data_IF_605702568695
#
_entry.id   IF_605702568695
#
_cell.length_a   1.000
_cell.length_b   1.000
_cell.length_c   1.000
_cell.angle_alpha   90.00
_cell.angle_beta   90.00
_cell.angle_gamma   90.00
#
_symmetry.space_group_name_H-M   'P 1'
#
loop_
_entity.id
_entity.type
_entity.pdbx_description
1 polymer ?
#
# COMPACT_ATOMS: atom_id res chain seq x y z
N UNK A 1 15.65 -34.24 39.45
CA UNK A 1 14.52 -33.74 38.66
C UNK A 1 14.46 -32.97 37.61
N UNK A 2 15.01 -33.24 36.05
CA UNK A 2 13.30 -32.76 35.69
C UNK A 2 13.39 -31.34 34.99
N UNK A 3 13.18 -30.67 33.78
CA UNK A 3 12.75 -30.76 32.98
C UNK A 3 13.41 -30.02 31.56
N UNK A 4 14.32 -30.50 30.77
CA UNK A 4 14.60 -29.34 29.49
C UNK A 4 13.56 -30.09 28.16
N UNK A 5 12.49 -28.80 28.59
CA UNK A 5 11.48 -28.58 27.37
C UNK A 5 11.59 -28.63 25.80
N UNK A 6 12.25 -30.01 25.38
CA UNK A 6 12.02 -30.31 23.93
C UNK A 6 10.80 -29.84 23.34
N UNK A 7 10.36 -28.31 22.59
CA UNK A 7 9.12 -28.55 21.76
C UNK A 7 9.13 -29.27 20.60
N UNK A 8 8.27 -29.63 19.71
CA UNK A 8 8.49 -30.63 18.48
C UNK A 8 8.54 -29.58 17.30
N UNK A 9 9.29 -30.46 16.80
CA UNK A 9 9.76 -29.37 15.61
C UNK A 9 8.76 -29.65 14.50
N UNK A 10 7.83 -28.37 14.52
CA UNK A 10 6.74 -28.61 13.01
C UNK A 10 8.15 -29.09 11.95
N UNK A 11 7.53 -29.75 10.99
CA UNK A 11 8.11 -30.14 9.94
C UNK A 11 7.79 -29.68 8.86
N UNK A 12 8.91 -29.27 8.40
CA UNK A 12 8.58 -27.92 7.10
C UNK A 12 7.91 -28.51 5.91
N UNK A 13 6.61 -28.20 5.68
CA UNK A 13 5.86 -28.45 4.65
C UNK A 13 6.19 -27.76 3.27
N UNK A 14 6.25 -28.13 2.26
CA UNK A 14 6.14 -27.48 0.74
C UNK A 14 5.05 -26.94 0.43
N UNK A 15 5.62 -25.53 -0.22
CA UNK A 15 4.19 -24.88 -0.12
C UNK A 15 3.97 -24.56 -1.60
N UNK A 16 2.78 -25.28 -2.02
CA UNK A 16 1.99 -25.52 -3.41
C UNK A 16 2.38 -24.00 -4.32
N UNK A 17 2.21 -24.32 -5.57
CA UNK A 17 2.53 -23.27 -6.49
C UNK A 17 1.30 -22.04 -6.44
N UNK A 18 0.16 -22.96 -6.21
CA UNK A 18 -1.41 -21.65 -5.98
C UNK A 18 -0.48 -20.77 -4.75
N UNK A 19 -0.32 -21.68 -3.63
CA UNK A 19 0.14 -20.49 -2.26
C UNK A 19 0.99 -19.55 -2.69
N UNK A 20 1.97 -19.88 -3.53
CA UNK A 20 3.34 -18.64 -4.21
C UNK A 20 2.46 -17.78 -5.14
N UNK A 21 1.52 -18.47 -5.84
CA UNK A 21 1.05 -16.89 -6.23
C UNK A 21 -0.11 -15.93 -5.86
N UNK A 22 -0.87 -16.44 -4.68
CA UNK A 22 -2.10 -16.36 -4.12
C UNK A 22 -1.74 -14.91 -3.85
N UNK A 23 -0.50 -14.10 -3.17
CA UNK A 23 -0.24 -12.80 -3.24
C UNK A 23 0.11 -12.19 -4.04
N UNK A 24 0.74 -12.62 -5.02
CA UNK A 24 0.91 -11.99 -6.56
C UNK A 24 -0.75 -11.70 -7.14
N UNK A 25 -1.58 -12.26 -6.95
CA UNK A 25 -2.94 -12.45 -7.95
C UNK A 25 -4.10 -11.81 -6.80
N UNK A 26 -4.12 -12.25 -5.82
CA UNK A 26 -5.17 -11.54 -5.05
C UNK A 26 -4.55 -10.47 -4.23
N UNK A 27 -3.30 -9.87 -4.20
CA UNK A 27 -3.13 -9.06 -2.98
C UNK A 27 -3.48 -9.07 -1.14
N UNK A 28 -3.40 -7.53 -1.09
CA UNK A 28 -3.78 -7.51 0.79
C UNK A 28 -4.52 -6.00 0.58
N UNK A 29 -5.54 -5.83 1.35
CA UNK A 29 -5.92 -4.42 1.87
C UNK A 29 -5.12 -3.57 2.58
N UNK A 30 -4.98 -2.53 2.37
CA UNK A 30 -3.95 -2.05 2.35
C UNK A 30 -4.63 -0.41 2.74
N UNK A 31 -4.59 0.63 3.89
CA UNK A 31 -5.08 1.92 3.79
C UNK A 31 -3.77 2.41 3.71
N UNK A 32 -4.37 3.63 3.14
CA UNK A 32 -3.43 4.76 2.31
C UNK A 32 -3.22 5.77 2.90
N UNK A 33 -2.49 6.50 2.93
CA UNK A 33 -2.48 8.16 4.26
C UNK A 33 -3.85 9.15 3.05
N UNK A 34 -4.47 8.75 2.43
CA UNK A 34 -5.60 9.77 1.72
C UNK A 34 -6.64 9.10 2.55
N UNK A 35 -6.69 7.96 3.13
CA UNK A 35 -7.96 7.53 4.01
C UNK A 35 -8.24 6.55 3.11
N UNK A 36 -8.16 6.34 1.81
CA UNK A 36 -8.75 5.43 0.59
C UNK A 36 -8.19 3.85 1.29
N UNK A 37 -8.72 2.76 0.74
CA UNK A 37 -8.40 1.59 0.83
C UNK A 37 -8.27 0.32 -0.68
N UNK A 38 -6.95 0.47 -0.46
CA UNK A 38 -6.79 -0.12 -2.33
C UNK A 38 -6.18 -1.65 -1.47
N UNK A 39 -6.39 -2.74 -3.44
CA UNK A 39 -6.08 -4.17 -2.70
C UNK A 39 -4.15 -4.27 -3.81
N UNK A 40 -3.44 -4.00 -2.92
CA UNK A 40 -2.61 -3.66 -3.62
C UNK A 40 -1.78 -5.50 -3.46
N UNK A 41 -0.37 -5.51 -4.89
CA UNK A 41 0.14 -6.87 -4.62
C UNK A 41 1.53 -6.29 -4.10
N UNK A 42 2.72 -6.76 -3.09
CA UNK A 42 3.76 -6.57 -3.76
C UNK A 42 4.68 -6.54 -4.96
N UNK A 43 5.21 -5.84 -4.95
CA UNK A 43 5.82 -5.82 -6.65
C UNK A 43 7.63 -5.44 -5.90
N UNK A 44 8.47 -5.95 -6.46
CA UNK A 44 9.90 -5.89 -6.48
C UNK A 44 10.29 -4.94 -7.27
N UNK A 45 10.91 -3.92 -7.29
CA UNK A 45 11.81 -2.84 -8.11
C UNK A 45 12.77 -3.79 -8.76
N UNK A 46 13.48 -4.37 -8.38
CA UNK A 46 14.68 -5.42 -8.99
C UNK A 46 14.24 -5.69 -10.30
N UNK A 47 12.48 -6.60 -10.42
CA UNK A 47 12.03 -7.13 -11.23
C UNK A 47 11.69 -6.33 -12.14
N UNK A 48 10.87 -4.92 -11.82
CA UNK A 48 11.06 -3.81 -12.60
C UNK A 48 12.21 -3.09 -13.62
N UNK A 49 12.72 -3.24 -12.72
CA UNK A 49 14.31 -2.81 -13.40
C UNK A 49 15.06 -3.52 -14.42
N UNK A 50 14.34 -4.62 -14.38
CA UNK A 50 15.38 -6.35 -14.93
C UNK A 50 14.68 -6.18 -16.22
N UNK A 51 12.98 -5.91 -16.56
CA UNK A 51 11.86 -5.92 -17.17
C UNK A 51 12.26 -4.32 -17.92
N UNK A 52 13.34 -3.70 -18.11
CA UNK A 52 13.81 -2.66 -18.79
C UNK A 52 12.46 -1.65 -18.53
N UNK A 53 11.88 -1.92 -17.51
CA UNK A 53 10.73 -1.01 -16.92
C UNK A 53 11.11 0.22 -15.99
N UNK A 54 12.65 0.77 -16.16
CA UNK A 54 12.90 1.45 -15.20
C UNK A 54 14.26 2.55 -15.69
N UNK A 55 14.08 3.68 -16.61
CA UNK A 55 15.33 4.34 -17.41
C UNK A 55 16.63 3.99 -16.73
N UNK A 56 17.44 4.19 -17.51
CA UNK A 56 19.22 3.99 -16.85
C UNK A 56 18.99 5.11 -16.28
N UNK A 57 18.87 6.32 -16.51
CA UNK A 57 18.56 7.81 -15.57
C UNK A 57 18.33 7.66 -14.23
N UNK A 58 17.85 6.89 -13.99
CA UNK A 58 17.04 6.63 -12.42
C UNK A 58 18.00 5.19 -11.72
N UNK A 59 19.01 4.95 -12.28
CA UNK A 59 19.61 3.94 -11.76
C UNK A 59 20.70 3.89 -10.29
N UNK A 60 20.76 4.99 -10.23
CA UNK A 60 21.35 6.14 -9.05
C UNK A 60 20.23 6.46 -7.97
N UNK A 61 19.00 6.98 -8.09
CA UNK A 61 17.71 7.28 -7.45
C UNK A 61 17.17 5.89 -7.28
N UNK A 62 17.36 4.82 -7.52
CA UNK A 62 16.56 3.89 -7.43
C UNK A 62 17.75 2.70 -6.45
N UNK A 63 19.16 3.02 -6.85
CA UNK A 63 20.31 2.39 -6.10
C UNK A 63 20.03 2.78 -4.52
N UNK A 64 19.58 4.27 -4.37
CA UNK A 64 19.67 5.18 -3.31
C UNK A 64 17.93 4.06 -1.97
N UNK A 65 17.16 4.06 -3.40
CA UNK A 65 16.10 3.51 -2.75
C UNK A 65 16.17 2.59 -2.41
N UNK A 66 17.26 1.57 -2.88
CA UNK A 66 16.90 -0.07 -2.68
C UNK A 66 18.23 -0.33 -1.23
N UNK A 67 19.48 0.63 -1.25
CA UNK A 67 20.20 0.74 -0.21
C UNK A 67 19.95 1.03 0.71
N UNK A 68 19.47 2.27 0.70
CA UNK A 68 19.11 3.17 2.21
C UNK A 68 17.65 3.46 2.32
N UNK A 69 16.70 2.70 1.57
CA UNK A 69 15.07 2.85 1.82
C UNK A 69 14.78 4.44 1.56
N UNK A 70 15.20 5.48 1.33
CA UNK A 70 14.99 6.57 0.86
C UNK A 70 15.77 7.23 -0.63
N UNK A 71 15.55 8.40 -1.07
CA UNK A 71 15.94 9.30 -2.14
C UNK A 71 16.62 10.14 -1.40
N UNK A 72 17.72 10.15 -1.32
CA UNK A 72 18.87 11.38 -0.87
C UNK A 72 19.18 12.25 -1.56
N UNK A 73 18.62 12.47 -2.71
CA UNK A 73 19.17 13.32 -4.07
C UNK A 73 19.18 14.50 -3.57
N UNK A 74 20.49 15.55 -3.15
CA UNK A 74 20.59 16.53 -3.26
C UNK A 74 19.56 17.14 -3.98
N UNK A 75 19.04 18.61 -3.09
CA UNK A 75 17.71 19.59 -3.98
C UNK A 75 18.35 20.13 -5.33
N UNK A 76 19.69 20.20 -5.29
CA UNK A 76 20.39 21.21 -5.96
C UNK A 76 20.65 20.04 -7.63
N UNK A 77 20.06 18.39 -7.27
CA UNK A 77 20.19 17.38 -8.69
C UNK A 77 18.99 17.95 -8.92
N UNK A 78 17.68 17.96 -8.55
CA UNK A 78 16.54 18.16 -9.34
C UNK A 78 16.30 19.20 -10.86
N UNK A 79 16.63 18.59 -11.52
CA UNK A 79 16.31 18.79 -12.68
C UNK A 79 14.80 18.56 -13.23
N UNK A 80 14.59 19.05 -13.82
CA UNK A 80 13.11 18.60 -14.81
C UNK A 80 13.30 17.40 -14.85
N UNK A 81 14.49 16.81 -15.77
CA UNK A 81 14.19 15.63 -16.72
C UNK A 81 13.93 14.44 -15.22
N UNK A 82 15.30 14.73 -13.78
CA UNK A 82 14.21 13.89 -12.93
C UNK A 82 13.56 13.91 -12.31
N UNK A 83 12.76 14.97 -12.36
CA UNK A 83 11.37 14.87 -11.52
C UNK A 83 10.30 14.29 -12.53
N UNK A 84 10.51 14.23 -14.10
CA UNK A 84 9.64 13.43 -14.93
C UNK A 84 9.83 12.19 -15.05
N UNK A 85 11.22 11.43 -14.68
CA UNK A 85 11.89 10.24 -14.53
C UNK A 85 11.23 9.53 -13.19
N UNK A 86 10.77 10.23 -12.35
CA UNK A 86 10.43 9.54 -11.14
C UNK A 86 9.18 9.48 -11.37
N UNK A 87 8.53 11.04 -11.75
CA UNK A 87 7.17 10.39 -11.93
C UNK A 87 6.68 9.43 -12.41
N UNK A 88 7.30 8.26 -13.75
CA UNK A 88 7.15 7.63 -14.38
C UNK A 88 7.55 6.23 -13.78
N UNK A 89 8.65 6.22 -12.65
CA UNK A 89 8.84 5.42 -11.75
C UNK A 89 7.52 5.13 -10.76
N UNK A 90 6.85 6.19 -9.91
CA UNK A 90 5.84 6.29 -9.53
C UNK A 90 4.33 5.22 -10.33
N UNK A 91 4.25 5.63 -11.77
CA UNK A 91 3.21 5.77 -12.12
C UNK A 91 3.99 4.28 -12.44
N UNK A 92 4.64 3.57 -12.39
CA UNK A 92 5.00 1.86 -13.05
C UNK A 92 4.84 0.90 -11.89
N UNK A 93 5.59 1.80 -10.71
CA UNK A 93 5.36 0.81 -9.22
C UNK A 93 3.76 0.91 -8.79
N UNK A 94 2.95 1.97 -9.45
CA UNK A 94 1.59 2.31 -9.15
C UNK A 94 0.69 0.96 -9.69
N UNK A 95 0.71 1.74 -11.45
CA UNK A 95 0.52 0.09 -11.96
C UNK A 95 0.58 -1.07 -11.82
N UNK A 96 1.74 -1.46 -11.28
CA UNK A 96 2.52 -2.72 -11.12
C UNK A 96 1.99 -3.37 -9.59
N UNK A 97 1.52 -2.46 -8.88
CA UNK A 97 0.96 -2.84 -7.05
C UNK A 97 -0.37 -2.88 -7.22
N UNK A 98 -1.08 -2.16 -7.47
CA UNK A 98 -2.68 -2.07 -7.66
C UNK A 98 -3.51 -3.41 -8.15
N UNK A 99 -4.33 -3.47 -7.44
CA UNK A 99 -4.90 -4.92 -7.96
C UNK A 99 -6.34 -4.30 -8.02
N UNK A 100 -6.73 -3.58 -7.07
CA UNK A 100 -8.02 -3.34 -6.99
C UNK A 100 -8.05 -1.80 -6.39
N UNK A 101 -8.75 -0.63 -6.40
CA UNK A 101 -9.23 -0.27 -8.30
C UNK A 101 -7.73 -0.54 -9.25
N UNK A 102 -7.75 -0.81 -10.16
CA UNK A 102 -6.79 -1.46 -11.09
C UNK A 102 -6.37 0.32 -11.81
N UNK A 103 -5.17 0.85 -11.69
CA UNK A 103 -4.93 1.97 -12.53
C UNK A 103 -4.30 1.52 -13.78
N UNK A 104 -5.00 2.34 -14.75
CA UNK A 104 -4.92 2.12 -16.66
C UNK A 104 -5.41 3.18 -17.11
N UNK A 105 -4.88 3.62 -18.51
CA UNK A 105 -4.66 5.26 -18.64
C UNK A 105 -6.03 5.71 -19.12
N UNK A 106 -7.30 4.56 -19.04
CA UNK A 106 -8.51 5.34 -19.67
C UNK A 106 -9.46 4.80 -19.09
N UNK A 107 -9.94 4.51 -17.90
CA UNK A 107 -11.13 4.24 -16.76
C UNK A 107 -12.08 4.03 -17.69
N UNK A 108 -13.07 2.94 -17.11
CA UNK A 108 -14.02 2.82 -17.51
C UNK A 108 -15.29 3.51 -16.25
N UNK A 109 -16.43 3.67 -16.25
CA UNK A 109 -17.47 3.81 -15.07
C UNK A 109 -17.70 3.08 -14.55
N UNK A 110 -17.96 1.95 -15.46
CA UNK A 110 -18.52 0.34 -15.48
C UNK A 110 -17.63 -0.65 -14.39
N UNK A 111 -15.86 -0.56 -14.68
CA UNK A 111 -15.09 -0.84 -14.32
C UNK A 111 -14.44 -0.46 -13.05
N UNK A 112 -13.91 -1.49 -11.76
CA UNK A 112 -12.98 -0.93 -10.87
C UNK A 112 -11.37 -0.27 -11.36
N UNK A 113 -11.76 0.18 -11.85
CA UNK A 113 -10.75 0.63 -13.00
C UNK A 113 -10.11 2.50 -12.24
N UNK A 114 -9.14 3.11 -12.30
CA UNK A 114 -8.74 4.57 -12.41
C UNK A 114 -8.03 5.05 -13.07
N UNK A 115 -7.37 6.41 -13.16
CA UNK A 115 -6.13 7.08 -13.71
C UNK A 115 -4.94 7.53 -12.69
N UNK A 116 -3.95 7.44 -13.02
CA UNK A 116 -3.03 7.76 -12.06
C UNK A 116 -2.97 9.00 -11.32
N UNK A 117 -3.78 10.11 -11.98
CA UNK A 117 -4.24 11.12 -11.54
C UNK A 117 -5.14 11.43 -10.03
N UNK A 118 -5.99 9.92 -10.41
CA UNK A 118 -6.74 9.89 -9.01
C UNK A 118 -6.25 9.49 -7.81
N UNK A 119 -4.95 8.57 -7.88
CA UNK A 119 -3.87 9.20 -6.72
C UNK A 119 -3.15 10.01 -6.63
N UNK A 120 -3.02 10.07 -4.93
CA UNK A 120 -2.28 11.17 -4.76
C UNK A 120 -1.09 11.20 -4.84
N UNK A 121 -0.40 12.08 -4.53
CA UNK A 121 1.23 12.13 -4.89
C UNK A 121 1.26 11.22 -3.66
N UNK A 122 0.87 11.55 -1.76
CA UNK A 122 1.08 10.82 -0.84
C UNK A 122 1.07 9.37 -1.01
N UNK A 123 -0.19 9.36 -1.31
CA UNK A 123 -0.25 7.72 -1.65
C UNK A 123 0.93 6.59 -2.40
N UNK A 124 1.17 7.74 -3.63
CA UNK A 124 2.31 7.17 -4.55
C UNK A 124 3.95 7.04 -3.88
N UNK A 125 3.84 7.99 -3.01
CA UNK A 125 5.54 7.64 -2.10
C UNK A 125 4.76 6.77 -1.30
N UNK A 126 3.87 5.95 -0.56
CA UNK A 126 3.74 5.38 0.46
C UNK A 126 3.67 4.00 -0.45
N UNK A 127 2.93 4.19 -1.31
CA UNK A 127 3.06 2.67 -1.92
C UNK A 127 4.27 2.07 -2.41
N UNK A 128 5.20 2.91 -3.10
CA UNK A 128 6.87 2.90 -3.73
C UNK A 128 7.35 2.45 -2.26
N UNK A 129 7.10 2.84 -1.26
CA UNK A 129 7.97 2.94 0.26
C UNK A 129 7.26 1.04 0.74
N UNK A 130 6.14 1.08 0.63
CA UNK A 130 5.52 -0.49 0.99
C UNK A 130 6.15 -1.48 0.04
N UNK A 131 6.30 -1.14 -1.03
CA UNK A 131 6.42 -2.06 -1.63
C UNK A 131 8.09 -2.49 -1.94
N UNK A 132 8.49 -1.35 -0.91
CA UNK A 132 10.51 -1.83 -0.40
C UNK A 132 10.26 -2.23 0.98
N UNK A 133 9.51 -2.37 1.86
CA UNK A 133 9.78 -2.73 3.16
C UNK A 133 9.79 -4.26 2.73
N UNK A 134 11.20 -4.71 3.61
CA UNK A 134 11.22 -5.83 3.69
C UNK A 134 10.24 -6.89 4.10
N UNK A 135 9.75 -8.01 3.38
CA UNK A 135 8.64 -8.84 4.09
C UNK A 135 8.34 -9.35 5.26
N UNK A 136 9.46 -9.05 6.33
CA UNK A 136 9.61 -9.21 7.81
C UNK A 136 9.12 -8.60 8.50
N UNK A 137 8.74 -7.01 8.49
CA UNK A 137 8.33 -6.05 8.79
C UNK A 137 6.72 -5.77 8.61
N UNK A 138 6.56 -6.40 7.63
CA UNK A 138 4.74 -6.70 7.22
C UNK A 138 4.02 -7.57 8.08
N UNK A 139 5.11 -8.52 8.41
CA UNK A 139 4.09 -9.52 8.79
C UNK A 139 3.78 -9.02 10.76
N UNK A 140 4.61 -8.26 11.18
CA UNK A 140 3.79 -7.34 12.51
C UNK A 140 2.92 -6.73 12.25
N UNK A 141 2.78 -6.03 11.33
CA UNK A 141 1.71 -5.05 11.47
C UNK A 141 0.37 -5.97 10.95
N UNK A 142 0.90 -6.95 10.80
CA UNK A 142 -0.69 -8.19 10.47
C UNK A 142 -0.91 -8.80 12.05
N UNK A 143 -0.39 -8.57 13.29
CA UNK A 143 -0.25 -8.85 14.33
C UNK A 143 -1.45 -7.58 15.21
N UNK A 144 -0.75 -6.76 15.19
CA UNK A 144 -1.07 -5.75 15.87
C UNK A 144 -2.64 -4.99 15.33
N UNK A 145 -2.91 -5.32 13.89
CA UNK A 145 -4.40 -4.55 13.00
C UNK A 145 -5.61 -5.62 13.45
N UNK A 146 -5.14 -7.04 14.34
CA UNK A 146 -6.38 -7.73 14.65
C UNK A 146 -6.50 -7.81 15.96
N UNK A 147 -5.85 -6.65 16.79
CA UNK A 147 -5.93 -6.32 18.06
C UNK A 147 -6.35 -4.71 18.38
N UNK A 148 -6.38 -4.09 17.44
CA UNK A 148 -6.58 -2.48 18.06
C UNK A 148 -7.92 -1.52 16.63
N UNK A 149 -9.03 -2.56 17.09
CA UNK A 149 -10.32 -1.92 16.76
C UNK A 149 -11.47 -2.17 18.24
N UNK A 150 -11.51 -1.06 18.99
CA UNK A 150 -12.34 -1.48 19.97
C UNK A 150 -14.01 -1.34 18.95
N UNK A 151 -15.16 -1.85 18.99
CA UNK A 151 -16.22 -1.80 18.25
C UNK A 151 -16.94 -0.43 18.07
N UNK A 152 -17.18 0.20 16.72
CA UNK A 152 -17.11 1.57 16.53
C UNK A 152 -18.30 1.10 17.08
N UNK A 153 -18.74 2.05 17.88
CA UNK A 153 -20.45 2.50 18.38
C UNK A 153 -21.08 2.88 17.69
N UNK A 154 -22.61 2.30 17.32
CA UNK A 154 -23.16 2.58 16.20
C UNK A 154 -23.48 4.00 16.37
N UNK A 155 -23.21 4.88 15.24
CA UNK A 155 -23.34 6.64 14.74
C UNK A 155 -25.24 6.82 15.53
N UNK A 156 -25.59 7.79 15.89
CA UNK A 156 -26.99 7.84 16.03
C UNK A 156 -27.27 8.96 14.61
N UNK A 157 -28.86 7.64 14.18
CA UNK A 157 -29.24 7.85 13.03
C UNK A 157 -29.46 9.94 12.59
N UNK A 158 -28.95 10.20 11.73
CA UNK A 158 -29.30 11.47 11.40
C UNK A 158 -30.49 12.29 11.87
N UNK A 159 -31.64 11.03 11.80
CA UNK A 159 -33.03 11.54 12.16
C UNK A 159 -33.51 11.74 14.18
N UNK A 160 -32.64 11.30 14.84
CA UNK A 160 -32.66 11.77 16.01
C UNK A 160 -31.97 12.95 16.58
N UNK A 161 -31.34 13.50 16.07
CA UNK A 161 -30.28 15.13 16.07
C UNK A 161 -30.87 16.35 15.61
N UNK A 162 -32.36 15.92 14.57
CA UNK A 162 -33.22 17.02 14.21
C UNK A 162 -34.04 17.00 15.40
N UNK A 163 -35.10 16.28 15.67
CA UNK A 163 -35.48 16.22 16.72
C UNK A 163 -35.49 16.57 18.31
N UNK A 164 -34.00 17.02 18.67
CA UNK A 164 -33.92 17.35 19.49
C UNK A 164 -33.54 18.96 19.78
N UNK A 165 -33.33 19.18 18.24
CA UNK A 165 -33.16 20.58 18.01
C UNK A 165 -34.81 21.07 17.79
N UNK A 166 -35.80 20.79 17.40
CA UNK A 166 -37.28 21.51 17.62
C UNK A 166 -37.50 21.60 18.92
N UNK A 167 -37.32 20.34 19.76
CA UNK A 167 -37.88 20.24 21.30
C UNK A 167 -37.52 21.29 21.96
N UNK A 168 -36.10 21.99 21.62
CA UNK A 168 -35.70 23.53 22.18
C UNK A 168 -35.66 25.02 22.44
N UNK A 169 -37.03 24.75 21.04
CA UNK A 169 -37.40 26.05 20.92
C UNK A 169 -38.92 26.64 20.76
N UNK A 170 -39.40 25.69 21.85
CA UNK A 170 -40.62 25.87 22.28
C UNK A 170 -40.45 25.92 23.30
N UNK A 171 -39.41 26.50 24.47
CA UNK A 171 -39.66 27.34 25.57
C UNK A 171 -38.90 29.05 25.56
N UNK A 172 -39.34 29.79 25.03
CA UNK A 172 -39.05 31.09 25.32
C UNK A 172 -40.03 32.13 24.68
#
# INVERSE_FOLDING_TARGET
MTNNGTGPKQGLNVTSAREWRKLRKEGVLVSLPSGMVARLRPVSLMDLLRSGGIPETLGPMVADLLINGEVTAPREALTADLVATAADLYTRVCKAAFVAPAIVDKPTDDADEIEMEDVSQSDREFVLAWCNTPTTELRDFRHEQGQQNPPVEPVEPIASLRAKAESATSDS
#
